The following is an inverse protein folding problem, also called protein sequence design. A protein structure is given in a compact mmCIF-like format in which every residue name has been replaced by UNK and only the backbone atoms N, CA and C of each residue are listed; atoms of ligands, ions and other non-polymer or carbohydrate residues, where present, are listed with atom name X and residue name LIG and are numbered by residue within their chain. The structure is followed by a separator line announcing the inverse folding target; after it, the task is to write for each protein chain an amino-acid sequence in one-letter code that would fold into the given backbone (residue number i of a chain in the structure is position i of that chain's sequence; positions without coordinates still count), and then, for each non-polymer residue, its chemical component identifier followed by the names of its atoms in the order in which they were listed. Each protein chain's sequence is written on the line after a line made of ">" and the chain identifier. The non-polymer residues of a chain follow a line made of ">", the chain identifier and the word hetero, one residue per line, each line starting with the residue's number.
data_IF_683693089095
#
_entry.id   IF_683693089095
#
_cell.length_a   1.000
_cell.length_b   1.000
_cell.length_c   1.000
_cell.angle_alpha   90.00
_cell.angle_beta   90.00
_cell.angle_gamma   90.00
#
_symmetry.space_group_name_H-M   'P 1'
#
loop_
_entity.id
_entity.type
_entity.pdbx_description
1 polymer ?
#
# COMPACT_ATOMS: atom_id res chain seq x y z
N UNK A 1 15.22 3.30 34.27
CA UNK A 1 15.84 3.10 32.66
C UNK A 1 14.82 2.10 32.06
N UNK A 2 13.76 2.44 31.33
CA UNK A 2 13.07 2.05 30.46
C UNK A 2 13.56 1.33 29.16
N UNK A 3 13.91 0.10 29.13
CA UNK A 3 14.24 -1.05 27.78
C UNK A 3 13.31 -0.09 27.07
N UNK A 4 14.55 0.64 25.96
CA UNK A 4 14.24 0.88 24.60
C UNK A 4 13.82 -0.57 24.13
N UNK A 5 12.51 -0.30 23.58
CA UNK A 5 12.02 -2.05 22.68
C UNK A 5 12.67 -1.60 21.23
N UNK A 6 12.91 -3.15 21.21
CA UNK A 6 14.11 -3.22 20.21
C UNK A 6 13.24 -3.33 18.79
N UNK A 7 13.36 -2.58 17.86
CA UNK A 7 12.77 -2.69 16.41
C UNK A 7 12.45 -3.73 15.71
N UNK A 8 11.03 -4.30 15.90
CA UNK A 8 10.21 -5.37 14.98
C UNK A 8 9.66 -5.14 14.02
N UNK A 9 10.56 -5.42 13.00
CA UNK A 9 10.61 -5.84 11.71
C UNK A 9 9.29 -6.04 10.97
N UNK A 10 8.23 -5.39 9.97
CA UNK A 10 6.97 -6.11 9.44
C UNK A 10 7.39 -7.47 9.08
N UNK A 11 7.36 -8.80 9.22
CA UNK A 11 7.31 -9.73 8.32
C UNK A 11 7.06 -9.37 7.54
N UNK A 12 6.27 -9.26 6.78
CA UNK A 12 6.03 -8.54 5.13
C UNK A 12 7.00 -7.72 4.25
N UNK A 13 8.13 -7.61 5.31
CA UNK A 13 9.25 -6.19 5.04
C UNK A 13 10.59 -7.26 4.37
N UNK A 14 10.51 -8.30 5.61
CA UNK A 14 11.87 -9.05 5.84
C UNK A 14 12.50 -9.74 4.50
N UNK A 15 13.44 -8.69 4.89
CA UNK A 15 14.88 -9.18 3.36
C UNK A 15 14.79 -7.96 2.20
N UNK A 16 13.55 -7.58 1.91
CA UNK A 16 13.25 -6.51 1.23
C UNK A 16 14.30 -4.98 1.65
N UNK A 17 14.55 -4.12 0.92
CA UNK A 17 15.07 -2.66 0.50
C UNK A 17 14.22 -1.69 1.36
N UNK A 18 12.64 -2.27 2.06
CA UNK A 18 11.85 -1.35 2.57
C UNK A 18 12.17 -1.35 4.03
N UNK A 19 11.43 -0.02 4.88
CA UNK A 19 11.76 -0.17 5.75
C UNK A 19 10.04 0.38 6.71
N UNK A 20 9.31 0.09 7.59
CA UNK A 20 8.23 0.67 7.60
C UNK A 20 8.93 1.82 9.15
N UNK A 21 8.05 2.73 8.63
CA UNK A 21 8.08 4.18 9.36
C UNK A 21 6.70 4.57 10.12
N UNK A 22 6.12 4.65 11.02
CA UNK A 22 4.62 4.97 11.34
C UNK A 22 4.91 6.50 12.60
N UNK A 23 4.56 7.52 11.92
CA UNK A 23 4.74 8.56 12.74
C UNK A 23 3.05 8.21 13.88
N UNK A 24 2.14 8.12 13.01
CA UNK A 24 1.20 8.37 13.95
C UNK A 24 0.97 6.93 14.95
N UNK A 25 -0.32 7.62 16.12
CA UNK A 25 -0.78 6.53 16.95
C UNK A 25 -2.18 6.54 17.36
N UNK A 26 -2.55 5.68 17.52
CA UNK A 26 -4.12 5.30 18.01
C UNK A 26 -4.38 4.92 16.38
N UNK A 27 -5.73 4.92 16.12
CA UNK A 27 -6.84 4.68 14.96
C UNK A 27 -6.70 5.06 13.93
N UNK A 28 -6.98 5.06 12.82
CA UNK A 28 -6.95 5.66 11.68
C UNK A 28 -7.99 6.33 11.46
N UNK A 29 -8.23 6.96 11.26
CA UNK A 29 -9.72 8.11 11.69
C UNK A 29 -10.76 7.80 10.19
N UNK A 30 -9.85 6.89 8.98
CA UNK A 30 -10.79 6.40 7.70
C UNK A 30 -11.61 4.99 7.92
N UNK A 31 -11.23 4.82 9.39
CA UNK A 31 -12.14 3.54 9.73
C UNK A 31 -12.72 2.78 8.84
N UNK A 32 -11.87 1.74 7.68
CA UNK A 32 -12.24 0.83 6.67
C UNK A 32 -12.36 -0.12 7.26
N UNK A 33 -13.53 -0.88 6.78
CA UNK A 33 -14.40 -2.00 7.38
C UNK A 33 -13.14 -3.18 7.28
N UNK A 34 -12.20 -3.14 5.99
CA UNK A 34 -11.38 -4.26 6.31
C UNK A 34 -9.58 -3.80 6.43
N UNK A 35 -9.88 -2.98 7.26
CA UNK A 35 -8.63 -1.94 7.89
C UNK A 35 -7.46 -3.26 8.35
N UNK A 36 -6.60 -3.60 8.11
CA UNK A 36 -5.78 -3.81 8.66
C UNK A 36 -5.27 -3.26 10.38
N UNK A 37 -5.15 -1.91 9.85
CA UNK A 37 -4.22 -1.07 11.42
C UNK A 37 -5.56 -0.95 12.25
N UNK A 38 -6.82 -0.81 12.11
CA UNK A 38 -7.88 -0.68 13.04
C UNK A 38 -7.88 -1.53 13.85
N UNK A 39 -8.27 -2.63 13.40
CA UNK A 39 -8.81 -4.06 14.17
C UNK A 39 -7.74 -4.93 15.01
N UNK A 40 -6.86 -4.30 15.55
CA UNK A 40 -6.08 -5.11 16.04
C UNK A 40 -5.24 -6.23 15.76
N UNK A 41 -5.79 -5.89 14.43
CA UNK A 41 -4.64 -7.31 13.23
C UNK A 41 -3.29 -6.73 12.71
N UNK A 42 -3.14 -5.66 13.60
CA UNK A 42 -1.74 -4.65 13.35
C UNK A 42 -0.59 -5.93 13.58
N UNK A 43 0.46 -6.12 13.27
CA UNK A 43 1.89 -6.85 13.99
C UNK A 43 2.28 -6.48 15.19
N UNK A 44 1.89 -5.10 15.38
CA UNK A 44 1.74 -4.35 16.65
C UNK A 44 0.82 -3.69 16.98
N UNK A 45 1.54 -3.01 18.95
CA UNK A 45 0.43 -2.02 18.96
C UNK A 45 0.42 -0.61 18.40
N UNK A 46 -0.66 -0.45 18.80
CA UNK A 46 -0.46 1.25 17.60
C UNK A 46 -0.60 2.83 19.08
N UNK A 47 -0.37 2.50 19.97
CA UNK A 47 -0.02 3.15 20.91
C UNK A 47 1.30 4.37 21.45
N UNK A 48 2.27 3.94 20.44
CA UNK A 48 3.51 4.95 20.65
C UNK A 48 4.02 4.99 18.92
N UNK A 49 4.18 5.69 18.54
CA UNK A 49 5.12 5.75 16.93
C UNK A 49 5.81 5.10 17.07
N UNK A 50 6.20 4.17 15.88
CA UNK A 50 7.18 3.27 15.20
C UNK A 50 7.90 3.78 14.31
N UNK A 51 8.85 4.45 14.47
CA UNK A 51 10.24 5.06 14.06
C UNK A 51 11.48 4.17 13.67
N UNK A 52 11.61 3.83 13.02
CA UNK A 52 13.08 3.37 12.52
C UNK A 52 13.98 4.01 13.29
N UNK A 53 15.45 3.40 13.80
CA UNK A 53 16.40 4.21 14.20
C UNK A 53 17.22 4.39 12.27
N UNK A 54 17.85 5.73 12.44
CA UNK A 54 18.67 6.08 11.11
C UNK A 54 19.56 5.34 10.70
N UNK A 55 20.49 4.73 12.20
CA UNK A 55 21.60 3.66 11.97
C UNK A 55 21.04 2.54 11.32
N UNK A 56 19.86 1.97 11.14
CA UNK A 56 19.15 0.52 10.70
C UNK A 56 18.67 0.83 9.52
N UNK A 57 18.20 2.20 9.25
CA UNK A 57 17.75 2.20 7.87
C UNK A 57 18.74 2.58 6.72
N UNK A 58 20.23 3.24 6.95
CA UNK A 58 21.30 2.85 6.43
C UNK A 58 20.68 3.11 4.81
N UNK A 59 20.92 2.46 3.73
CA UNK A 59 20.38 3.29 2.59
C UNK A 59 19.22 2.46 2.49
N UNK A 60 18.55 1.75 3.03
CA UNK A 60 16.82 1.56 2.92
C UNK A 60 15.58 2.32 2.43
N UNK A 61 14.77 2.12 1.99
CA UNK A 61 13.78 3.28 1.49
C UNK A 61 12.82 2.96 2.63
N UNK A 62 12.33 4.37 3.56
CA UNK A 62 11.44 4.65 4.18
C UNK A 62 9.87 4.85 3.86
N UNK A 63 8.96 3.76 3.98
CA UNK A 63 7.73 3.46 3.85
C UNK A 63 7.01 4.44 4.86
N UNK A 64 6.32 5.59 4.27
CA UNK A 64 5.78 6.34 5.93
C UNK A 64 4.48 5.63 5.68
N UNK A 65 3.84 5.44 7.47
CA UNK A 65 2.35 5.31 7.60
C UNK A 65 1.71 4.16 6.87
N UNK A 66 2.75 2.99 6.86
CA UNK A 66 2.42 1.50 6.51
C UNK A 66 1.08 0.91 6.76
N UNK A 67 -0.02 1.20 6.69
CA UNK A 67 -1.56 0.88 7.33
C UNK A 67 -2.10 2.45 8.03
N UNK A 68 -1.76 3.12 7.52
CA UNK A 68 -2.10 4.36 8.34
C UNK A 68 -2.21 5.25 6.91
N UNK A 69 -2.46 6.46 6.96
CA UNK A 69 -3.09 7.99 6.08
C UNK A 69 -1.62 8.61 6.01
N UNK A 70 -0.92 8.87 5.60
CA UNK A 70 0.05 10.08 5.36
C UNK A 70 -0.06 11.47 5.01
N UNK A 71 -1.11 11.68 4.67
CA UNK A 71 -1.95 12.57 4.53
C UNK A 71 -2.74 13.48 5.80
N UNK A 72 -3.38 12.60 6.22
CA UNK A 72 -3.54 13.00 7.44
C UNK A 72 -2.48 13.81 8.61
N UNK A 73 -2.64 14.51 9.03
CA UNK A 73 -1.62 15.58 9.88
C UNK A 73 -0.35 15.58 8.85
N UNK A 74 -0.42 15.61 7.62
CA UNK A 74 0.80 15.56 6.77
C UNK A 74 1.58 16.33 7.04
N UNK A 75 1.56 17.82 7.96
CA UNK A 75 2.72 18.69 8.74
C UNK A 75 3.74 17.79 9.93
N UNK A 76 2.95 17.11 10.64
CA UNK A 76 3.68 16.19 11.75
C UNK A 76 4.17 15.00 11.13
N UNK A 77 3.50 14.39 10.47
CA UNK A 77 4.49 13.36 9.58
C UNK A 77 5.58 13.88 8.45
N UNK A 78 5.31 14.96 7.45
CA UNK A 78 6.88 15.77 7.32
C UNK A 78 7.55 15.88 8.40
N UNK A 79 7.54 16.47 9.36
CA UNK A 79 8.20 16.77 10.23
C UNK A 79 8.86 15.71 11.21
N UNK A 80 8.28 14.63 11.18
CA UNK A 80 8.80 13.34 11.62
C UNK A 80 9.65 12.47 11.07
N UNK A 81 9.32 12.45 9.35
CA UNK A 81 10.35 11.64 8.32
C UNK A 81 11.58 12.69 7.84
N UNK A 82 11.74 13.92 8.15
CA UNK A 82 12.18 14.93 7.13
C UNK A 82 13.64 14.59 7.29
N UNK A 83 14.50 13.65 8.48
CA UNK A 83 15.65 12.98 8.35
C UNK A 83 16.17 11.88 7.92
N UNK A 84 15.25 11.33 7.09
CA UNK A 84 15.53 10.02 6.44
C UNK A 84 16.01 10.21 4.88
N UNK A 85 16.82 10.27 4.08
CA UNK A 85 17.39 9.98 3.18
C UNK A 85 16.03 9.64 2.18
N UNK A 86 15.83 8.79 2.05
CA UNK A 86 14.76 8.16 1.11
C UNK A 86 13.62 7.51 1.45
N UNK A 87 12.68 8.55 1.58
CA UNK A 87 11.13 8.07 1.96
C UNK A 87 9.79 8.18 1.12
N UNK A 88 8.99 7.52 0.94
CA UNK A 88 7.56 7.91 0.45
C UNK A 88 6.58 7.42 1.40
N UNK A 89 4.92 8.21 0.60
CA UNK A 89 4.18 7.98 1.50
C UNK A 89 3.37 7.97 1.06
N UNK A 90 2.22 6.98 1.60
CA UNK A 90 1.02 6.23 1.52
C UNK A 90 -0.28 7.00 1.91
N UNK A 91 -1.19 7.21 0.87
CA UNK A 91 -2.49 8.14 1.18
C UNK A 91 -3.30 7.24 0.26
N UNK A 92 -4.93 7.65 0.75
CA UNK A 92 -6.04 7.17 0.12
C UNK A 92 -6.71 8.84 -0.18
N UNK A 93 -6.19 9.53 -0.04
CA UNK A 93 -6.62 10.84 0.42
C UNK A 93 -5.88 11.60 -1.01
N UNK A 94 -6.64 11.81 -1.78
CA UNK A 94 -6.00 12.91 -3.29
C UNK A 94 -5.74 13.75 -3.11
N UNK A 95 -6.31 14.51 -2.31
CA UNK A 95 -5.81 16.18 -2.27
C UNK A 95 -4.59 16.97 -1.58
N UNK A 96 -4.24 17.27 -2.64
CA UNK A 96 -2.32 18.00 -1.88
C UNK A 96 -1.58 16.89 -1.60
N UNK A 97 -1.81 15.73 -2.85
CA UNK A 97 -0.74 14.59 -3.09
C UNK A 97 0.72 15.47 -3.46
N UNK A 98 0.98 16.64 -4.49
CA UNK A 98 1.66 17.43 -5.14
C UNK A 98 3.16 18.28 -3.64
N UNK A 99 2.02 18.18 -2.88
CA UNK A 99 2.42 19.06 -1.43
C UNK A 99 3.24 18.32 -0.58
N UNK A 100 3.86 16.49 -0.86
CA UNK A 100 4.69 16.35 -0.43
C UNK A 100 6.24 16.14 -1.26
N UNK A 101 7.05 15.93 -0.43
CA UNK A 101 8.54 16.99 -1.15
C UNK A 101 9.23 15.51 -1.74
N UNK A 102 8.45 13.79 -1.49
CA UNK A 102 9.45 13.03 -1.82
C UNK A 102 7.51 12.16 -2.89
N UNK A 103 8.25 10.72 -3.78
CA UNK A 103 7.38 9.72 -4.33
C UNK A 103 6.21 9.65 -2.55
N UNK A 104 4.76 9.23 -3.44
CA UNK A 104 3.81 9.39 -3.17
C UNK A 104 3.52 7.97 -3.74
N UNK A 105 2.51 6.88 -3.04
CA UNK A 105 1.63 6.07 -3.39
C UNK A 105 0.43 6.60 -3.23
N UNK A 106 -0.67 6.25 -4.26
CA UNK A 106 -1.96 6.85 -4.04
C UNK A 106 -2.69 5.64 -4.10
N UNK A 107 -3.88 4.99 -2.94
CA UNK A 107 -4.79 4.24 -3.27
C UNK A 107 -6.37 4.86 -3.82
N UNK A 108 -5.98 4.33 -5.10
CA UNK A 108 -7.11 5.26 -5.90
C UNK A 108 -8.75 4.72 -5.23
N UNK A 109 -9.41 3.38 -4.68
CA UNK A 109 -10.19 3.25 -4.59
C UNK A 109 -10.15 2.76 -3.20
N UNK A 110 -9.54 3.47 -1.97
CA UNK A 110 -9.33 3.02 -0.78
C UNK A 110 -10.06 4.00 0.21
N UNK A 111 -11.03 4.45 0.15
CA UNK A 111 -12.17 5.11 1.30
C UNK A 111 -13.34 3.96 1.46
N UNK A 112 -14.35 4.65 2.21
CA UNK A 112 -15.44 3.61 2.78
C UNK A 112 -16.22 3.11 1.81
N UNK A 113 -16.46 4.02 0.60
CA UNK A 113 -17.02 3.92 -0.51
C UNK A 113 -16.33 3.04 -1.80
N UNK A 114 -15.38 2.82 -1.73
CA UNK A 114 -14.39 1.59 -2.78
C UNK A 114 -14.53 2.57 -3.77
N UNK A 115 -14.92 3.78 -4.31
CA UNK A 115 -15.01 4.46 -5.66
C UNK A 115 -13.90 4.71 -5.72
N UNK A 116 -13.44 4.87 -7.22
CA UNK A 116 -12.55 5.05 -7.73
C UNK A 116 -12.42 6.89 -7.56
N UNK A 117 -11.47 7.06 -7.46
CA UNK A 117 -11.05 8.75 -7.65
C UNK A 117 -9.84 8.50 -8.65
N UNK A 118 -10.26 9.38 -9.10
CA UNK A 118 -8.96 10.06 -10.35
C UNK A 118 -8.01 11.24 -9.89
N UNK A 119 -7.09 11.68 -9.74
CA UNK A 119 -6.66 12.51 -9.56
C UNK A 119 -6.73 13.68 -10.91
N UNK A 120 -6.66 14.75 -10.88
CA UNK A 120 -6.98 15.78 -11.92
C UNK A 120 -6.11 17.50 -11.16
N UNK A 121 -4.93 17.68 -11.70
CA UNK A 121 -3.87 16.91 -12.53
C UNK A 121 -3.51 15.58 -11.88
N UNK A 122 -2.91 14.89 -12.75
CA UNK A 122 -1.74 13.59 -11.97
C UNK A 122 -0.09 14.36 -11.49
N UNK A 123 -0.08 14.21 -10.14
CA UNK A 123 1.39 14.87 -9.66
C UNK A 123 2.38 14.04 -10.11
N UNK A 124 3.25 15.22 -10.33
CA UNK A 124 4.50 14.23 -10.99
C UNK A 124 5.51 13.49 -9.87
N UNK A 125 5.07 13.97 -8.32
CA UNK A 125 5.46 13.14 -7.57
C UNK A 125 4.69 11.40 -7.29
N UNK A 126 4.22 11.43 -8.16
CA UNK A 126 2.85 10.59 -7.83
C UNK A 126 4.12 8.92 -8.43
N UNK A 127 4.40 7.73 -7.38
CA UNK A 127 5.75 6.61 -7.61
C UNK A 127 4.34 5.89 -8.61
N UNK A 128 3.37 5.38 -7.94
CA UNK A 128 1.90 4.55 -8.53
C UNK A 128 0.97 4.70 -7.88
N UNK A 129 -0.14 4.06 -8.51
CA UNK A 129 -1.54 4.07 -8.35
C UNK A 129 -1.61 2.54 -7.28
N UNK A 130 -1.97 2.57 -6.42
CA UNK A 130 -2.78 1.00 -5.26
C UNK A 130 -4.32 1.32 -6.44
N UNK A 131 -4.55 -0.05 -6.63
CA UNK A 131 -5.73 -0.35 -6.70
C UNK A 131 -5.97 -1.50 -6.05
N UNK A 132 -7.25 -1.73 -5.23
CA UNK A 132 -7.66 -2.70 -4.48
C UNK A 132 -8.57 -3.56 -4.96
N UNK A 133 -8.24 -5.04 -4.98
CA UNK A 133 -9.12 -5.64 -6.37
C UNK A 133 -9.64 -7.09 -6.01
N UNK A 134 -10.73 -6.39 -6.26
CA UNK A 134 -12.03 -8.11 -5.99
C UNK A 134 -11.99 -8.62 -7.15
N UNK A 135 -12.52 -10.11 -6.83
CA UNK A 135 -13.11 -10.74 -8.45
C UNK A 135 -14.19 -10.26 -9.00
N UNK A 136 -15.04 -9.46 -7.99
CA UNK A 136 -16.23 -9.05 -8.90
C UNK A 136 -16.25 -7.62 -9.69
N UNK A 137 -15.37 -6.71 -9.08
CA UNK A 137 -15.23 -5.35 -9.49
C UNK A 137 -14.48 -5.17 -10.40
N UNK A 138 -14.11 -5.59 -11.93
CA UNK A 138 -13.40 -5.23 -12.80
C UNK A 138 -13.13 -3.88 -13.19
N UNK A 139 -14.56 -3.46 -13.36
CA UNK A 139 -14.93 -2.63 -14.31
C UNK A 139 -13.83 -0.83 -13.55
N UNK A 140 -13.78 -0.96 -12.27
CA UNK A 140 -12.83 -0.22 -10.97
C UNK A 140 -11.83 -0.48 -11.60
N UNK A 141 -10.93 -1.87 -12.04
CA UNK A 141 -9.51 -1.75 -12.45
C UNK A 141 -9.44 -1.07 -13.90
N UNK A 142 -10.35 -1.53 -14.97
CA UNK A 142 -10.03 -1.14 -16.27
C UNK A 142 -10.14 0.28 -16.17
N UNK A 143 -10.92 1.08 -15.28
CA UNK A 143 -10.86 2.44 -15.77
C UNK A 143 -9.61 2.91 -14.77
N UNK A 144 -9.10 2.46 -13.97
CA UNK A 144 -7.90 2.89 -13.52
C UNK A 144 -6.78 2.77 -14.35
N UNK A 145 -6.65 1.73 -14.78
CA UNK A 145 -5.80 1.35 -15.70
C UNK A 145 -6.09 2.29 -16.92
N UNK A 146 -6.63 2.49 -17.67
CA UNK A 146 -6.91 3.13 -18.37
C UNK A 146 -6.45 4.59 -18.19
N UNK A 147 -7.09 5.30 -17.48
CA UNK A 147 -6.78 6.71 -16.68
C UNK A 147 -5.17 6.68 -16.19
N UNK A 148 -4.75 5.81 -15.24
CA UNK A 148 -3.52 6.57 -14.62
C UNK A 148 -2.20 5.75 -15.45
N UNK A 149 -2.55 4.18 -15.79
CA UNK A 149 -1.28 4.06 -17.33
C UNK A 149 -1.37 4.56 -17.99
N UNK A 150 -2.51 4.36 -19.58
CA UNK A 150 -2.89 4.62 -20.83
C UNK A 150 -2.79 5.84 -20.72
N UNK A 151 -3.60 6.64 -20.63
CA UNK A 151 -3.35 8.50 -20.02
C UNK A 151 -2.30 9.28 -19.83
N UNK A 152 -2.03 8.43 -18.39
CA UNK A 152 -1.00 9.34 -18.01
C UNK A 152 0.74 8.63 -17.52
N UNK A 153 0.87 7.20 -17.92
CA UNK A 153 1.91 7.00 -18.10
C UNK A 153 2.48 6.62 -16.26
N UNK A 154 1.22 6.57 -15.53
CA UNK A 154 1.56 6.13 -14.14
C UNK A 154 0.77 4.55 -13.87
N UNK A 155 2.36 4.26 -13.53
CA UNK A 155 2.73 2.61 -12.54
C UNK A 155 1.15 2.29 -11.62
N UNK A 156 0.13 1.08 -12.38
CA UNK A 156 -0.82 0.81 -11.36
C UNK A 156 -0.49 -0.73 -10.88
N UNK A 157 -0.35 -0.89 -9.19
CA UNK A 157 -0.37 -1.75 -8.40
C UNK A 157 -1.30 -2.44 -8.06
N UNK A 158 -2.16 -3.33 -8.30
CA UNK A 158 -3.19 -4.26 -8.00
C UNK A 158 -3.02 -4.73 -6.56
N UNK A 159 -3.37 -4.40 -5.84
CA UNK A 159 -3.57 -5.20 -4.36
C UNK A 159 -4.86 -5.99 -4.15
N UNK A 160 -4.62 -7.57 -4.33
CA UNK A 160 -6.30 -7.93 -4.14
C UNK A 160 -6.46 -7.57 -2.71
N UNK A 161 -7.51 -8.06 -2.54
CA UNK A 161 -8.37 -7.95 -1.22
C UNK A 161 -8.44 -9.28 -0.12
N UNK A 162 -8.16 -8.76 1.06
CA UNK A 162 -8.92 -9.96 1.83
C UNK A 162 -9.72 -9.90 2.44
N UNK A 163 -10.41 -10.41 2.98
CA UNK A 163 -11.82 -10.16 3.66
C UNK A 163 -12.09 -11.59 5.05
N UNK A 164 -11.69 -10.20 6.46
CA UNK A 164 -11.99 -10.94 7.69
C UNK A 164 -13.56 -11.60 7.75
N UNK A 165 -14.33 -10.65 7.37
CA UNK A 165 -15.76 -11.03 7.49
C UNK A 165 -16.02 -11.81 5.67
N UNK A 166 -16.21 -13.08 5.63
CA UNK A 166 -16.60 -13.86 4.44
C UNK A 166 -17.84 -13.05 3.82
N UNK A 167 -19.18 -12.48 4.74
CA UNK A 167 -20.23 -12.06 4.59
C UNK A 167 -20.00 -10.86 2.96
N UNK A 168 -19.38 -10.18 3.39
CA UNK A 168 -18.80 -8.71 2.50
C UNK A 168 -17.92 -9.36 1.20
N UNK A 169 -17.93 -10.95 1.05
CA UNK A 169 -17.73 -11.32 -0.15
C UNK A 169 -19.31 -12.04 -0.80
N UNK A 170 -19.62 -11.49 -1.93
CA UNK A 170 -20.84 -11.66 -2.91
C UNK A 170 -20.85 -12.79 -2.93
N UNK A 171 -21.85 -14.10 -3.27
CA UNK A 171 -22.88 -15.47 -3.26
C UNK A 171 -21.53 -15.76 -4.22
N UNK A 172 -21.51 -14.89 -5.89
CA UNK A 172 -21.07 -15.32 -7.23
C UNK A 172 -19.20 -15.10 -7.03
N UNK A 173 -18.73 -14.86 -6.26
CA UNK A 173 -17.49 -14.48 -6.17
C UNK A 173 -16.58 -15.57 -4.68
N UNK A 174 -17.84 -16.56 -3.79
CA UNK A 174 -17.00 -17.24 -2.65
C UNK A 174 -15.94 -17.98 -3.44
N UNK A 175 -16.54 -18.49 -4.63
CA UNK A 175 -15.52 -19.53 -5.49
C UNK A 175 -13.70 -19.30 -5.43
N UNK A 176 -13.92 -17.83 -5.66
CA UNK A 176 -12.16 -17.44 -5.99
C UNK A 176 -11.43 -17.25 -4.17
N UNK A 177 -12.28 -17.35 -3.24
CA UNK A 177 -11.49 -17.48 -2.37
C UNK A 177 -11.30 -18.16 -1.53
N UNK A 178 -10.21 -18.25 -0.22
CA UNK A 178 -10.37 -19.47 0.63
C UNK A 178 -9.63 -18.93 1.60
N UNK A 179 -10.02 -19.49 2.75
CA UNK A 179 -9.44 -19.17 4.19
C UNK A 179 -8.27 -19.61 4.71
N UNK A 180 -7.49 -18.74 4.08
CA UNK A 180 -5.94 -19.22 4.78
C UNK A 180 -5.20 -18.59 5.42
N UNK A 181 -4.30 -18.65 6.20
CA UNK A 181 -3.49 -17.79 6.82
C UNK A 181 -2.56 -16.85 6.10
N UNK A 182 -2.39 -15.23 5.99
CA UNK A 182 -1.68 -14.56 5.07
C UNK A 182 -1.07 -13.80 6.38
N UNK A 183 0.28 -13.96 6.35
CA UNK A 183 1.98 -13.54 7.22
C UNK A 183 1.56 -13.51 8.17
N UNK A 184 0.80 -13.23 9.45
CA UNK A 184 0.22 -13.29 11.04
C UNK A 184 -1.24 -13.35 11.25
N UNK A 185 -2.31 -12.73 10.06
CA UNK A 185 -3.47 -13.63 10.87
C UNK A 185 -4.35 -14.20 9.37
N UNK A 186 -5.22 -15.09 9.64
CA UNK A 186 -6.34 -15.52 9.07
C UNK A 186 -7.02 -14.63 8.02
N UNK A 187 -7.40 -14.80 6.69
CA UNK A 187 -8.83 -14.30 5.59
C UNK A 187 -8.75 -15.45 4.71
N UNK A 188 -10.09 -14.84 4.25
CA UNK A 188 -10.75 -14.94 3.02
C UNK A 188 -9.67 -14.57 1.76
N UNK A 189 -8.81 -15.02 1.44
CA UNK A 189 -7.88 -14.47 0.57
C UNK A 189 -8.65 -14.80 -0.81
N UNK A 190 -7.76 -14.28 -2.31
CA UNK A 190 -8.23 -14.93 -3.03
C UNK A 190 -7.16 -16.26 -3.42
N UNK A 191 -8.21 -16.94 -4.26
CA UNK A 191 -7.30 -18.25 -4.87
C UNK A 191 -6.04 -17.79 -5.64
N UNK A 192 -5.82 -18.37 -5.85
CA UNK A 192 -3.84 -18.53 -7.20
C UNK A 192 -4.54 -18.51 -8.25
N UNK A 193 -5.13 -18.73 -8.77
CA UNK A 193 -5.88 -18.79 -9.98
C UNK A 193 -7.15 -17.91 -9.92
N UNK A 194 -7.24 -17.51 -9.65
CA UNK A 194 -8.28 -16.03 -9.41
C UNK A 194 -7.16 -14.42 -9.58
N UNK A 195 -6.05 -15.11 -9.01
CA UNK A 195 -4.93 -13.63 -9.00
C UNK A 195 -4.30 -13.57 -10.49
N UNK A 196 -3.63 -14.87 -10.38
CA UNK A 196 -3.21 -15.28 -11.96
C UNK A 196 -4.45 -15.07 -13.54
N UNK A 197 -5.33 -15.37 -13.24
CA UNK A 197 -6.34 -14.85 -14.41
C UNK A 197 -6.74 -13.69 -14.22
N UNK A 198 -6.99 -12.06 -13.23
CA UNK A 198 -7.04 -11.35 -13.01
C UNK A 198 -5.18 -10.55 -13.47
N UNK A 199 -4.26 -11.13 -13.10
CA UNK A 199 -3.26 -10.61 -13.35
C UNK A 199 -2.82 -10.53 -15.22
N UNK A 200 -3.16 -11.51 -15.58
CA UNK A 200 -3.09 -12.05 -17.17
C UNK A 200 -3.73 -10.85 -18.12
N UNK A 201 -5.08 -10.21 -17.15
CA UNK A 201 -5.55 -8.94 -18.29
C UNK A 201 -4.78 -7.87 -18.89
N UNK A 202 -4.07 -7.68 -17.77
CA UNK A 202 -2.37 -6.20 -17.79
C UNK A 202 -1.72 -7.15 -18.43
N UNK A 203 -1.27 -8.09 -18.95
CA UNK A 203 0.01 -8.50 -19.42
C UNK A 203 0.56 -7.74 -20.28
N UNK A 204 2.14 -7.24 -20.32
CA UNK A 204 2.47 -6.26 -21.23
C UNK A 204 2.36 -4.66 -20.92
N UNK A 205 1.25 -4.50 -19.93
CA UNK A 205 0.64 -3.24 -19.53
C UNK A 205 1.68 -2.39 -17.69
N UNK A 206 1.97 -1.26 -18.08
CA UNK A 206 2.54 -0.81 -17.19
C UNK A 206 1.95 -1.60 -15.31
N UNK A 207 1.08 -2.34 -15.67
CA UNK A 207 0.27 -3.00 -14.49
C UNK A 207 1.32 -4.35 -13.48
N UNK A 208 1.30 -4.05 -11.99
CA UNK A 208 1.98 -4.95 -11.54
C UNK A 208 1.37 -5.29 -10.27
N UNK A 209 1.41 -6.50 -9.35
CA UNK A 209 0.71 -6.94 -8.48
C UNK A 209 1.33 -7.21 -7.32
N UNK A 210 0.80 -6.26 -5.93
CA UNK A 210 1.50 -6.35 -5.00
C UNK A 210 1.62 -7.88 -3.97
N UNK A 211 2.81 -7.87 -4.21
CA UNK A 211 2.67 -9.74 -3.72
C UNK A 211 2.99 -10.52 -4.89
N UNK A 212 3.54 -11.79 -4.68
CA UNK A 212 3.19 -12.58 -5.69
C UNK A 212 1.91 -13.47 -5.74
N UNK A 213 1.35 -14.28 -7.10
CA UNK A 213 0.26 -15.30 -6.73
C UNK A 213 0.70 -16.42 -5.08
N UNK A 214 1.65 -16.80 -4.83
CA UNK A 214 2.12 -17.28 -3.92
C UNK A 214 2.52 -16.90 -2.93
N UNK A 215 2.75 -15.57 -2.48
CA UNK A 215 3.29 -15.29 -1.58
C UNK A 215 3.09 -13.52 -1.61
N UNK A 216 3.13 -13.01 -0.21
CA UNK A 216 2.61 -11.73 0.03
C UNK A 216 4.08 -11.26 0.75
N UNK A 217 5.52 -11.21 0.36
CA UNK A 217 6.62 -10.45 0.82
C UNK A 217 6.48 -9.51 -0.22
N UNK A 218 7.47 -8.36 0.52
CA UNK A 218 7.74 -7.20 -0.57
C UNK A 218 8.86 -7.86 -1.15
N UNK A 219 10.02 -8.44 -0.60
CA UNK A 219 11.20 -9.58 -1.28
C UNK A 219 11.19 -9.67 -2.41
N UNK A 220 9.84 -10.55 -2.91
CA UNK A 220 9.49 -11.40 -4.29
C UNK A 220 9.09 -10.42 -4.86
N UNK A 221 7.97 -9.43 -4.78
CA UNK A 221 7.39 -8.39 -5.74
C UNK A 221 8.41 -7.07 -6.09
N UNK A 222 9.26 -6.60 -5.28
CA UNK A 222 10.21 -5.21 -5.36
C UNK A 222 8.92 -4.31 -6.02
N UNK A 223 8.26 -4.28 -6.10
CA UNK A 223 7.65 -2.88 -6.20
C UNK A 223 7.65 -1.88 -5.95
N UNK A 224 7.90 -1.63 -4.51
CA UNK A 224 8.01 -0.26 -4.04
C UNK A 224 9.52 0.47 -4.42
N UNK A 225 10.21 -0.90 -3.91
CA UNK A 225 12.09 -0.41 -4.57
C UNK A 225 11.97 -0.02 -6.37
N UNK A 226 11.76 -0.74 -6.97
CA UNK A 226 11.76 -0.55 -8.30
C UNK A 226 10.94 1.08 -8.35
N UNK A 227 9.58 0.63 -8.03
CA UNK A 227 9.05 2.43 -8.66
C UNK A 227 9.57 3.43 -7.69
N UNK A 228 9.91 3.60 -7.03
CA UNK A 228 10.79 4.22 -6.30
C UNK A 228 11.98 4.80 -7.06
N UNK A 229 12.55 4.63 -6.94
CA UNK A 229 14.06 4.71 -7.86
C UNK A 229 13.39 5.60 -9.61
N UNK A 230 12.23 4.76 -9.69
CA UNK A 230 11.80 5.43 -10.98
C UNK A 230 11.11 6.23 -10.75
N UNK A 231 10.21 6.86 -10.25
CA UNK A 231 9.71 8.24 -10.21
C UNK A 231 10.64 8.99 -9.35
N UNK A 232 11.80 8.98 -8.67
CA UNK A 232 12.92 10.03 -8.22
C UNK A 232 13.40 10.36 -9.50
N UNK A 233 13.86 9.24 -10.45
CA UNK A 233 14.08 9.94 -11.44
C UNK A 233 13.54 10.65 -12.65
N UNK A 234 11.93 10.43 -12.60
CA UNK A 234 11.23 11.46 -13.29
C UNK A 234 10.83 12.48 -12.39
N UNK A 235 10.78 12.41 -11.05
CA UNK A 235 10.89 14.21 -10.30
C UNK A 235 12.12 15.06 -10.99
N UNK A 236 13.13 14.14 -10.87
CA UNK A 236 14.68 15.20 -11.10
C UNK A 236 14.74 15.10 -12.28
N UNK A 237 14.10 14.93 -13.71
CA UNK A 237 14.15 15.62 -14.82
C UNK A 237 12.95 16.76 -14.98
#
# INVERSE_FOLDING_TARGET
>A
MSKKEEYVENPKLKGSNIIDCIPHTGECPLNCAECFYNGGRFFRTLNEPWMPPVELVGDKIVRVNSGHDSNIDREMVLKATQHFTSVFYNTAIGKGIDKFPAPVVFTCNGGPTSRLKLLKPVPRNLMFVRVRVDSWDMETVDRAVKYYWEEHGVPVVLTFMRFYDGDLIPEEAKDDYEWRKNVTNSYWCPRVETVLRIAARYKGQGVRTCGTPVSSSCFDCRNCEFLYWDCLRRINK
#
